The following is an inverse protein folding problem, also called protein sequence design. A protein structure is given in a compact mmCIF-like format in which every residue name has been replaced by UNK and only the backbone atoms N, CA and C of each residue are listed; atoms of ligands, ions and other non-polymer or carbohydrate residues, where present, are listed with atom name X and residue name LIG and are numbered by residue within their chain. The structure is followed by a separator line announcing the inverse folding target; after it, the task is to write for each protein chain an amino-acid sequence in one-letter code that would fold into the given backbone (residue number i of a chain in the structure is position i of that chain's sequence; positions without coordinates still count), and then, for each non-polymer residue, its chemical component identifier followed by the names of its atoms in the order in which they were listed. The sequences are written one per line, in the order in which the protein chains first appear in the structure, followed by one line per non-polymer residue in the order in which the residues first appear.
data_IF_933247932354
#
_entry.id   IF_933247932354
#
_cell.length_a   1.000
_cell.length_b   1.000
_cell.length_c   1.000
_cell.angle_alpha   90.00
_cell.angle_beta   90.00
_cell.angle_gamma   90.00
#
_symmetry.space_group_name_H-M   'P 1'
#
loop_
_entity.id
_entity.type
_entity.pdbx_description
1 polymer ?
#
# COMPACT_ATOMS: atom_id res chain seq x y z
N UNK A 1 9.78 16.38 6.55
CA UNK A 1 9.79 15.81 6.14
C UNK A 1 8.17 15.10 6.43
N UNK A 2 7.09 14.63 5.78
CA UNK A 2 5.63 13.95 5.99
C UNK A 2 5.90 12.26 6.08
N UNK A 3 5.23 11.50 6.62
CA UNK A 3 5.63 10.34 6.05
C UNK A 3 4.27 9.78 5.43
N UNK A 4 4.77 10.33 4.03
CA UNK A 4 4.17 9.73 3.05
C UNK A 4 4.58 10.61 1.74
N UNK A 5 4.10 9.08 0.48
CA UNK A 5 4.86 9.30 -0.60
C UNK A 5 4.27 10.55 -1.63
N UNK A 6 4.93 10.91 -2.57
CA UNK A 6 4.35 11.75 -3.88
C UNK A 6 2.97 11.27 -4.26
N UNK A 7 2.02 12.23 -4.46
CA UNK A 7 0.81 11.41 -5.11
C UNK A 7 0.61 11.27 -6.58
N UNK A 8 1.88 11.44 -7.24
CA UNK A 8 1.97 11.74 -8.89
C UNK A 8 3.02 10.41 -9.11
N UNK A 9 3.91 9.84 -7.90
CA UNK A 9 4.96 9.02 -8.23
C UNK A 9 4.21 7.77 -7.30
N UNK A 10 4.11 6.70 -8.17
CA UNK A 10 4.45 5.13 -7.42
C UNK A 10 5.64 5.12 -6.81
N UNK A 11 6.00 4.23 -5.97
CA UNK A 11 6.94 3.69 -4.84
C UNK A 11 6.65 2.76 -3.91
N UNK A 12 7.55 2.01 -3.78
CA UNK A 12 7.37 1.11 -2.88
C UNK A 12 8.57 0.30 -2.09
N UNK A 13 8.61 -0.07 -1.11
CA UNK A 13 10.18 -0.32 0.02
C UNK A 13 10.04 -1.23 1.09
N UNK A 14 10.61 -1.74 1.99
CA UNK A 14 11.02 -2.53 2.71
C UNK A 14 11.00 -1.38 3.93
N UNK A 15 10.51 -1.90 4.73
CA UNK A 15 10.23 -1.04 6.25
C UNK A 15 10.71 0.82 5.76
N UNK A 16 9.77 1.16 4.98
CA UNK A 16 10.06 2.46 4.07
C UNK A 16 8.65 3.33 4.41
N UNK A 17 8.14 4.18 5.50
CA UNK A 17 7.35 4.24 5.45
C UNK A 17 6.96 5.75 4.61
N UNK A 18 8.15 6.26 3.77
CA UNK A 18 8.19 7.36 3.14
C UNK A 18 7.57 6.90 1.27
N UNK A 19 7.34 5.31 1.27
CA UNK A 19 6.95 4.98 -0.09
C UNK A 19 5.19 4.73 0.20
N UNK A 20 4.86 4.56 -1.46
CA UNK A 20 3.52 4.42 -1.52
C UNK A 20 2.82 3.36 -0.87
N UNK A 21 3.65 2.21 -0.78
CA UNK A 21 3.52 1.24 -0.23
C UNK A 21 4.68 0.55 0.55
N UNK A 22 4.28 -0.29 1.70
CA UNK A 22 5.63 -0.51 2.68
C UNK A 22 5.49 -1.87 2.88
N UNK A 23 5.96 -2.64 2.70
CA UNK A 23 6.41 -4.20 3.22
C UNK A 23 7.13 -3.89 4.38
N UNK A 24 6.59 -4.52 6.17
CA UNK A 24 7.06 -4.83 7.12
C UNK A 24 8.28 -5.79 7.27
N UNK A 25 9.45 -5.64 7.52
CA UNK A 25 10.35 -6.00 8.17
C UNK A 25 10.38 -7.49 7.89
N UNK A 26 9.11 -7.81 8.91
CA UNK A 26 8.68 -9.52 9.89
C UNK A 26 8.54 -9.75 8.32
N UNK A 27 7.42 -9.10 7.75
CA UNK A 27 6.95 -10.14 6.39
C UNK A 27 7.75 -10.17 4.77
N UNK A 28 8.99 -9.09 5.00
CA UNK A 28 10.33 -9.42 4.31
C UNK A 28 11.13 -10.88 4.79
N UNK A 29 11.35 -10.52 5.94
CA UNK A 29 12.19 -11.42 6.91
C UNK A 29 11.22 -13.11 6.27
N UNK A 30 9.74 -13.41 6.79
CA UNK A 30 9.49 -14.74 6.88
C UNK A 30 9.22 -15.08 5.68
N UNK A 31 9.34 -14.12 4.46
CA UNK A 31 8.61 -14.39 3.01
C UNK A 31 7.46 -14.72 2.95
N UNK A 32 6.70 -13.93 3.72
CA UNK A 32 5.18 -13.97 4.26
C UNK A 32 4.37 -13.34 4.79
N UNK A 33 3.34 -12.51 4.75
CA UNK A 33 2.61 -11.58 5.79
C UNK A 33 1.54 -10.84 4.89
N UNK A 34 1.87 -9.32 5.20
CA UNK A 34 0.94 -8.03 4.16
C UNK A 34 1.73 -7.18 3.94
N UNK A 35 1.00 -6.60 3.26
CA UNK A 35 1.62 -5.36 2.51
C UNK A 35 1.00 -4.16 3.22
N UNK A 36 1.53 -3.19 3.22
CA UNK A 36 0.68 -1.68 4.11
C UNK A 36 0.45 -0.73 2.34
N UNK A 37 -0.48 -0.32 2.03
CA UNK A 37 -1.04 0.60 1.07
C UNK A 37 -1.41 1.84 2.06
N UNK A 38 -0.14 2.68 1.71
CA UNK A 38 -0.13 4.11 2.50
C UNK A 38 -0.67 5.32 1.71
N UNK A 39 -1.57 4.83 0.31
CA UNK A 39 -2.12 6.50 -0.10
C UNK A 39 -3.19 6.71 0.26
N UNK A 40 -4.09 5.74 1.14
CA UNK A 40 -5.72 6.30 1.02
C UNK A 40 -5.65 7.73 2.17
N UNK A 41 -5.90 8.11 2.00
CA UNK A 41 -6.40 9.66 3.35
C UNK A 41 -7.22 9.23 4.07
N UNK A 42 -7.06 9.91 5.30
CA UNK A 42 -8.30 9.67 6.35
C UNK A 42 -9.54 9.79 6.51
N UNK A 43 -9.93 10.39 5.03
CA UNK A 43 -11.35 10.24 4.55
C UNK A 43 -11.78 9.21 3.43
N UNK A 44 -10.81 8.36 3.17
CA UNK A 44 -11.63 7.52 2.36
C UNK A 44 -12.70 6.57 2.59
N UNK A 45 -13.22 6.46 1.52
CA UNK A 45 -14.24 5.26 1.43
C UNK A 45 -13.63 3.87 1.94
N UNK A 46 -14.45 3.37 2.51
CA UNK A 46 -13.45 2.03 2.73
C UNK A 46 -13.94 0.92 2.23
N UNK A 47 -15.67 1.01 1.40
CA UNK A 47 -16.23 -0.06 0.45
C UNK A 47 -15.40 -0.10 -0.67
N UNK A 48 -15.25 1.21 -1.14
CA UNK A 48 -14.37 1.94 -2.30
C UNK A 48 -13.04 1.37 -2.19
N UNK A 49 -12.26 1.61 -1.49
CA UNK A 49 -10.67 1.38 -1.46
C UNK A 49 -10.47 -0.32 -1.25
N UNK A 50 -11.11 -1.18 -0.39
CA UNK A 50 -11.25 -2.60 -0.60
C UNK A 50 -11.59 -2.89 -1.65
N UNK A 51 -12.34 -2.54 -2.33
CA UNK A 51 -13.30 -2.98 -3.51
C UNK A 51 -12.21 -2.92 -4.46
N UNK A 52 -11.51 -1.75 -4.82
CA UNK A 52 -10.20 -1.49 -5.35
C UNK A 52 -9.07 -2.23 -5.62
N UNK A 53 -8.66 -2.46 -4.33
CA UNK A 53 -7.35 -3.39 -3.61
C UNK A 53 -8.04 -5.05 -4.27
N UNK A 54 -9.08 -5.42 -3.94
CA UNK A 54 -9.33 -6.61 -4.43
C UNK A 54 -9.55 -6.89 -6.41
N UNK A 55 -10.21 -5.84 -7.13
CA UNK A 55 -10.57 -5.49 -8.58
C UNK A 55 -8.56 -5.55 -9.23
N UNK A 56 -8.11 -5.06 -8.54
CA UNK A 56 -6.87 -4.58 -9.18
C UNK A 56 -5.77 -6.12 -9.04
N UNK A 57 -5.82 -6.63 -7.40
CA UNK A 57 -4.95 -7.48 -6.89
C UNK A 57 -5.24 -8.95 -7.33
N UNK A 58 -6.55 -8.88 -7.43
CA UNK A 58 -7.07 -10.79 -7.49
C UNK A 58 -8.06 -11.01 -8.83
N UNK A 59 -8.12 -9.61 -9.18
CA UNK A 59 -9.78 -9.68 -10.02
C UNK A 59 -9.11 -9.09 -11.85
N UNK A 60 -7.58 -8.99 -11.75
CA UNK A 60 -6.98 -8.35 -12.58
C UNK A 60 -7.75 -7.54 -13.68
N UNK A 61 -8.46 -6.38 -12.64
CA UNK A 61 -9.42 -5.38 -13.44
C UNK A 61 -8.95 -4.37 -13.05
N UNK A 62 -7.81 -3.76 -12.93
CA UNK A 62 -7.07 -2.36 -13.22
C UNK A 62 -7.22 -1.60 -14.04
#
# INVERSE_FOLDING_TARGET
RHETASMDTFSYGVANRGASIRIPRVAEAEGKGYFEDRRPASNMDPYVVTGRIIKTTILDEA
#
